data_IF_873348512462
#
_entry.id   IF_873348512462
#
_cell.length_a   1.000
_cell.length_b   1.000
_cell.length_c   1.000
_cell.angle_alpha   90.00
_cell.angle_beta   90.00
_cell.angle_gamma   90.00
#
_symmetry.space_group_name_H-M   'P 1'
#
loop_
_entity.id
_entity.type
_entity.pdbx_description
1 polymer ?
#
# COMPACT_ATOMS: atom_id res chain seq x y z
N UNK A 1 2.23 17.03 3.87
CA UNK A 1 2.95 15.82 2.99
C UNK A 1 2.24 14.71 2.95
N UNK A 2 1.52 13.86 1.75
CA UNK A 2 1.51 12.64 1.89
C UNK A 2 2.11 11.36 2.52
N UNK A 3 2.14 10.44 2.62
CA UNK A 3 3.00 9.13 2.87
C UNK A 3 3.17 8.70 1.94
N UNK A 4 4.67 8.38 1.69
CA UNK A 4 5.05 7.17 0.21
C UNK A 4 4.78 5.69 0.95
N UNK A 5 4.01 5.08 0.28
CA UNK A 5 4.35 3.91 0.07
C UNK A 5 5.26 2.96 -0.59
N UNK A 6 6.14 2.15 0.08
CA UNK A 6 7.62 1.01 0.00
C UNK A 6 7.07 0.31 0.16
N UNK A 7 7.70 -0.80 -1.11
CA UNK A 7 7.83 -2.24 -0.85
C UNK A 7 8.81 -2.86 -0.38
N UNK A 8 9.21 -4.16 -0.21
CA UNK A 8 10.43 -4.92 1.07
C UNK A 8 11.52 -4.03 0.90
N UNK A 9 11.93 -3.92 -1.06
CA UNK A 9 13.40 -3.69 -1.44
C UNK A 9 13.55 -1.87 -1.29
N UNK A 10 12.65 -1.03 -0.94
CA UNK A 10 12.31 0.30 -0.42
C UNK A 10 12.09 0.81 -1.50
N UNK A 11 11.52 0.56 -2.24
CA UNK A 11 11.37 1.26 -3.65
C UNK A 11 10.08 2.04 -3.67
N UNK A 12 10.07 2.92 -3.98
CA UNK A 12 8.31 3.96 -4.04
C UNK A 12 7.56 3.35 -5.16
N UNK A 13 6.12 2.68 -4.60
CA UNK A 13 5.52 2.31 -5.39
C UNK A 13 3.84 2.43 -5.33
N UNK A 14 3.98 3.83 -4.37
CA UNK A 14 2.48 4.48 -4.48
C UNK A 14 2.43 5.68 -3.33
N UNK A 15 1.79 6.34 -3.14
CA UNK A 15 1.41 7.43 -1.89
C UNK A 15 -0.05 7.65 -1.01
N UNK A 16 0.11 8.25 -0.48
CA UNK A 16 -1.48 8.43 0.45
C UNK A 16 -1.92 10.32 0.10
N UNK A 17 -3.09 9.99 -0.51
CA UNK A 17 -3.92 11.85 -1.05
C UNK A 17 -4.21 12.12 0.26
N UNK A 18 -4.57 13.68 -0.16
CA UNK A 18 -4.78 14.45 1.33
C UNK A 18 -6.21 13.46 1.85
N UNK A 19 -6.98 12.89 0.96
CA UNK A 19 -8.04 11.96 2.07
C UNK A 19 -7.98 11.07 2.47
N UNK A 20 -6.40 10.20 2.91
CA UNK A 20 -6.30 9.63 3.10
C UNK A 20 -6.27 8.17 2.55
N UNK A 21 -6.81 8.21 1.29
CA UNK A 21 -6.35 6.75 0.36
C UNK A 21 -4.89 6.38 -0.56
N UNK A 22 -4.86 5.55 -0.26
CA UNK A 22 -3.52 4.88 -0.51
C UNK A 22 -3.73 4.28 -1.99
N UNK A 23 -3.13 5.34 -2.72
CA UNK A 23 -2.89 5.00 -4.77
C UNK A 23 -1.55 4.17 -4.83
N UNK A 24 -1.68 3.08 -5.10
CA UNK A 24 -0.08 2.25 -5.69
C UNK A 24 -0.59 1.47 -6.53
N UNK A 25 0.73 1.22 -7.77
CA UNK A 25 0.48 -0.01 -9.11
C UNK A 25 1.54 -1.08 -8.34
N UNK A 26 1.00 -1.98 -8.08
CA UNK A 26 1.86 -3.07 -7.36
C UNK A 26 1.81 -4.80 -8.74
N UNK A 27 3.02 -4.62 -9.04
CA UNK A 27 3.38 -5.57 -9.72
C UNK A 27 3.26 -6.93 -9.05
N UNK A 28 3.68 -8.05 -9.92
CA UNK A 28 4.10 -9.47 -8.62
C UNK A 28 4.94 -9.51 -8.20
N UNK A 29 6.83 -7.98 -8.51
CA UNK A 29 7.56 -8.50 -7.82
C UNK A 29 7.23 -7.44 -6.28
N UNK A 30 6.50 -6.83 -6.65
CA UNK A 30 6.24 -5.91 -5.31
C UNK A 30 5.27 -6.80 -4.63
N UNK A 31 4.99 -7.31 -4.80
CA UNK A 31 4.06 -8.22 -3.58
C UNK A 31 4.69 -8.36 -2.16
N UNK A 32 3.40 -8.68 -1.19
CA UNK A 32 4.15 -8.90 0.14
C UNK A 32 4.29 -7.86 1.19
N UNK A 33 5.22 -7.27 1.68
CA UNK A 33 5.37 -6.02 2.98
C UNK A 33 5.51 -4.74 2.22
N UNK A 34 4.48 -4.16 2.82
CA UNK A 34 4.47 -2.66 2.19
C UNK A 34 4.29 -2.05 3.33
N UNK A 35 5.28 -0.82 3.35
CA UNK A 35 5.36 0.06 4.23
C UNK A 35 4.44 1.18 3.64
N UNK A 36 3.99 2.51 5.03
CA UNK A 36 3.13 3.61 4.71
C UNK A 36 3.50 4.49 5.99
N UNK A 37 4.60 5.22 6.10
CA UNK A 37 5.27 5.61 6.73
C UNK A 37 5.10 4.46 8.30
N UNK A 38 4.54 5.20 8.89
CA UNK A 38 5.06 3.98 10.44
C UNK A 38 3.91 2.21 10.14
N UNK A 39 2.88 2.53 9.44
CA UNK A 39 1.49 1.60 9.06
C UNK A 39 2.71 0.77 7.89
N UNK A 40 2.80 -0.59 8.61
CA UNK A 40 2.94 -2.07 7.71
C UNK A 40 1.72 -2.83 7.22
N UNK A 41 1.63 -3.31 6.05
CA UNK A 41 0.72 -4.54 5.91
C UNK A 41 1.14 -5.42 4.43
N UNK A 42 0.65 -6.70 4.81
CA UNK A 42 1.01 -7.57 3.68
C UNK A 42 -0.02 -7.35 2.25
N UNK A 43 0.43 -6.62 1.61
CA UNK A 43 -0.43 -6.42 -0.10
C UNK A 43 -0.99 -7.68 -0.48
N UNK A 44 -0.70 -8.92 0.07
CA UNK A 44 -1.15 -10.36 -0.23
C UNK A 44 -2.55 -10.60 0.51
N UNK A 45 -2.89 -9.58 1.40
CA UNK A 45 -3.94 -9.94 1.79
C UNK A 45 -5.07 -9.08 1.32
N UNK A 46 -4.51 -7.84 0.36
CA UNK A 46 -5.47 -7.53 -0.40
C UNK A 46 -6.30 -8.13 -1.66
N UNK A 47 -7.67 -8.16 -1.55
CA UNK A 47 -8.65 -8.85 -2.43
C UNK A 47 -7.88 -8.00 -4.01
N UNK A 48 -7.57 -8.40 -4.90
CA UNK A 48 -7.29 -7.88 -6.31
C UNK A 48 -8.26 -8.30 -6.77
N UNK A 49 -8.47 -6.94 -7.83
CA UNK A 49 -10.07 -6.90 -8.84
C UNK A 49 -11.12 -6.72 -7.60
N UNK A 50 -10.90 -6.40 -6.63
CA UNK A 50 -12.73 -6.43 -6.06
C UNK A 50 -13.46 -4.95 -6.71
N UNK A 51 -12.59 -4.20 -7.36
CA UNK A 51 -13.71 -2.91 -7.89
C UNK A 51 -14.16 -2.10 -6.94
N UNK A 52 -13.50 -2.41 -5.62
CA UNK A 52 -13.85 -1.59 -4.39
C UNK A 52 -13.04 -1.24 -3.40
N UNK A 53 -12.85 0.10 -2.73
CA UNK A 53 -12.22 0.56 -1.06
C UNK A 53 -12.01 -0.87 -0.39
N UNK A 54 -10.58 -1.26 -0.42
CA UNK A 54 -10.22 -2.35 1.09
C UNK A 54 -10.08 -1.37 2.65
N UNK A 55 -9.93 -1.26 3.53
CA UNK A 55 -9.68 -0.83 4.50
C UNK A 55 -8.42 -1.46 4.82
N UNK A 56 -7.09 -1.20 5.32
CA UNK A 56 -5.96 -1.43 5.70
C UNK A 56 -6.07 -0.98 7.50
N UNK A 57 -6.10 -2.02 7.88
CA UNK A 57 -5.53 -1.92 9.63
C UNK A 57 -3.95 -1.57 9.76
N UNK A 58 -3.67 -0.41 10.03
CA UNK A 58 -2.47 -0.29 10.51
C UNK A 58 -2.61 -0.86 11.97
N UNK A 59 -1.95 -1.41 12.91
CA UNK A 59 -1.25 -1.71 14.21
C UNK A 59 -0.19 -1.36 14.84
#
# INVERSE_FOLDING_TARGET
>A
MGSIAKNAENQEIGYVNNGGILLMNLEDKDEGIISVGDCKFDSRSLQKDSGKAQEIKCG
#
